data_IF_973069885439
#
_entry.id   IF_973069885439
#
_cell.length_a   1.000
_cell.length_b   1.000
_cell.length_c   1.000
_cell.angle_alpha   90.00
_cell.angle_beta   90.00
_cell.angle_gamma   90.00
#
_symmetry.space_group_name_H-M   'P 1'
#
loop_
_entity.id
_entity.type
_entity.pdbx_description
1 polymer ?
#
# COMPACT_ATOMS: atom_id res chain seq x y z
N UNK A 1 9.40 3.95 27.07
CA UNK A 1 8.09 3.90 26.22
C UNK A 1 7.44 2.30 26.57
N UNK A 2 6.58 2.38 26.93
CA UNK A 2 5.56 0.97 26.91
C UNK A 2 5.55 0.34 25.50
N UNK A 3 5.55 -0.96 25.91
CA UNK A 3 5.31 -1.72 25.00
C UNK A 3 3.57 -2.05 24.17
N UNK A 4 3.35 -1.29 23.26
CA UNK A 4 2.00 -1.59 22.98
C UNK A 4 1.61 -2.95 23.00
N UNK A 5 -0.05 -3.29 23.90
CA UNK A 5 -0.41 -4.46 23.65
C UNK A 5 -0.45 -4.95 22.84
N UNK A 6 -0.20 -6.72 22.92
CA UNK A 6 -0.37 -7.59 21.70
C UNK A 6 -1.49 -7.88 21.37
N UNK A 7 -2.09 -8.15 20.06
CA UNK A 7 -3.30 -8.56 19.80
C UNK A 7 -3.23 -9.92 19.38
N UNK A 8 -3.95 -10.55 20.11
CA UNK A 8 -4.84 -12.09 19.74
C UNK A 8 -4.97 -12.35 18.89
N UNK A 9 -4.65 -13.21 18.01
CA UNK A 9 -5.45 -13.55 16.83
C UNK A 9 -5.55 -14.93 16.86
N UNK A 10 -6.58 -15.39 16.89
CA UNK A 10 -6.85 -16.81 16.79
C UNK A 10 -6.80 -17.29 14.93
N UNK A 11 -6.43 -18.62 14.46
CA UNK A 11 -6.35 -19.26 13.46
C UNK A 11 -7.75 -18.97 12.33
N UNK A 12 -8.86 -18.45 12.84
CA UNK A 12 -10.03 -18.04 11.80
C UNK A 12 -9.68 -17.00 10.28
N UNK A 13 -10.15 -17.83 9.66
CA UNK A 13 -10.06 -17.30 7.88
C UNK A 13 -11.28 -17.00 7.73
N UNK A 14 -12.00 -15.91 7.36
CA UNK A 14 -11.47 -14.34 7.38
C UNK A 14 -11.76 -13.95 8.88
N UNK A 15 -10.22 -13.48 9.25
CA UNK A 15 -9.91 -12.68 10.16
C UNK A 15 -11.60 -11.54 10.87
N UNK A 16 -11.97 -11.88 11.75
CA UNK A 16 -13.29 -10.74 11.84
C UNK A 16 -12.95 -9.31 11.70
N UNK A 17 -13.69 -8.53 11.09
CA UNK A 17 -13.66 -7.22 11.41
C UNK A 17 -12.73 -6.37 12.71
N UNK A 18 -13.85 -7.35 13.66
CA UNK A 18 -13.27 -6.23 15.11
C UNK A 18 -11.44 -6.12 15.76
N UNK A 19 -11.32 -7.43 15.12
CA UNK A 19 -9.92 -7.82 14.95
C UNK A 19 -8.76 -6.95 13.89
N UNK A 20 -9.42 -6.52 13.01
CA UNK A 20 -8.98 -6.05 11.87
C UNK A 20 -8.66 -4.77 12.46
N UNK A 21 -9.21 -4.24 12.97
CA UNK A 21 -9.36 -2.85 13.91
C UNK A 21 -8.27 -2.68 14.74
N UNK A 22 -8.20 -3.46 15.91
CA UNK A 22 -7.19 -3.77 16.56
C UNK A 22 -6.07 -3.91 16.25
N UNK A 23 -5.90 -4.75 15.01
CA UNK A 23 -4.22 -4.70 14.50
C UNK A 23 -4.40 -3.18 13.97
N UNK A 24 -4.91 -2.52 13.87
CA UNK A 24 -4.34 -1.39 12.42
C UNK A 24 -4.45 -0.23 13.77
N UNK A 25 -5.26 -0.22 14.71
CA UNK A 25 -4.92 0.61 16.09
C UNK A 25 -3.23 0.13 17.00
N UNK A 26 -3.07 -1.15 16.90
CA UNK A 26 -1.76 -1.52 17.42
C UNK A 26 -0.24 -0.81 16.69
N UNK A 27 -0.95 -1.04 15.03
CA UNK A 27 0.23 -0.37 14.30
C UNK A 27 0.38 0.37 14.01
N UNK A 28 -0.87 1.27 14.42
CA UNK A 28 -0.80 3.00 14.62
C UNK A 28 0.03 3.23 15.55
N UNK A 29 -0.15 2.70 17.12
CA UNK A 29 0.12 2.98 18.33
C UNK A 29 1.74 2.19 18.41
N UNK A 30 2.37 1.61 17.66
CA UNK A 30 3.50 1.29 17.68
C UNK A 30 4.66 2.35 16.14
N UNK A 31 3.64 2.94 15.56
CA UNK A 31 4.18 3.50 14.11
C UNK A 31 4.76 2.91 13.08
N UNK A 32 4.14 1.43 13.19
CA UNK A 32 4.15 0.43 12.04
C UNK A 32 3.44 0.80 10.83
N UNK A 33 2.05 1.40 11.17
CA UNK A 33 2.00 1.96 9.21
C UNK A 33 2.59 3.22 8.83
N UNK A 34 3.48 4.01 9.23
CA UNK A 34 4.47 4.90 9.19
C UNK A 34 5.51 4.24 8.26
N UNK A 35 5.67 3.34 8.84
CA UNK A 35 7.40 2.24 8.63
C UNK A 35 6.79 1.43 7.48
N UNK A 36 5.83 0.93 7.37
CA UNK A 36 4.93 0.11 6.32
C UNK A 36 5.44 1.37 4.89
N UNK A 37 4.38 2.97 5.11
CA UNK A 37 4.25 3.40 4.27
C UNK A 37 5.74 3.91 3.47
N UNK A 38 6.86 4.51 3.94
CA UNK A 38 7.97 4.83 4.02
C UNK A 38 8.45 3.39 3.25
N UNK A 39 8.52 2.10 3.78
CA UNK A 39 9.25 1.02 2.80
C UNK A 39 8.13 0.88 1.24
N UNK A 40 6.94 0.86 1.62
CA UNK A 40 6.27 1.22 0.02
C UNK A 40 6.77 2.33 -1.04
N UNK A 41 6.78 3.30 -0.21
CA UNK A 41 7.14 4.51 -1.03
C UNK A 41 8.32 4.49 -1.90
N UNK A 42 9.55 4.04 -0.67
CA UNK A 42 10.72 3.93 -0.91
C UNK A 42 10.94 2.75 -2.34
N UNK A 43 10.28 1.49 -2.12
CA UNK A 43 10.23 0.27 -3.16
C UNK A 43 9.72 0.84 -4.62
N UNK A 44 8.43 1.33 -4.13
CA UNK A 44 8.29 1.95 -5.88
C UNK A 44 8.96 3.16 -6.39
N UNK A 45 9.93 4.34 -5.58
CA UNK A 45 10.78 4.68 -6.51
C UNK A 45 11.97 4.23 -6.59
N UNK A 46 12.80 3.24 -6.14
CA UNK A 46 13.81 2.06 -6.32
C UNK A 46 12.73 1.59 -7.99
N UNK A 47 11.98 1.06 -8.07
CA UNK A 47 11.12 0.80 -9.27
C UNK A 47 10.56 1.88 -10.31
N UNK A 48 11.16 2.39 -10.14
CA UNK A 48 11.11 3.65 -11.01
C UNK A 48 9.40 3.91 -11.22
N UNK A 49 8.71 3.08 -10.40
CA UNK A 49 6.98 3.87 -11.32
C UNK A 49 6.88 5.27 -10.48
N UNK A 50 7.14 5.90 -9.35
CA UNK A 50 6.87 7.27 -9.29
C UNK A 50 7.29 7.52 -10.09
N UNK A 51 8.22 7.84 -10.33
CA UNK A 51 8.90 8.71 -11.49
C UNK A 51 7.92 8.68 -13.53
N UNK A 52 7.50 7.28 -13.54
CA UNK A 52 7.08 6.97 -14.22
C UNK A 52 5.59 7.94 -14.06
N UNK A 53 4.88 7.88 -13.22
CA UNK A 53 3.58 8.61 -12.77
C UNK A 53 3.50 9.63 -13.13
N UNK A 54 4.48 10.53 -12.55
CA UNK A 54 5.35 11.67 -12.61
C UNK A 54 5.02 12.17 -14.08
N UNK A 55 6.07 11.48 -14.67
CA UNK A 55 6.12 11.37 -16.30
C UNK A 55 4.36 11.66 -17.09
N UNK A 56 3.90 10.73 -16.78
CA UNK A 56 2.41 10.30 -17.22
C UNK A 56 1.42 11.41 -16.85
N UNK A 57 1.69 12.22 -15.87
CA UNK A 57 0.88 13.10 -15.35
C UNK A 57 0.83 13.98 -16.16
N UNK A 58 2.57 14.54 -15.73
CA UNK A 58 2.80 15.43 -16.59
C UNK A 58 2.25 15.88 -18.50
N UNK A 59 2.17 14.36 -18.71
CA UNK A 59 2.12 14.37 -20.25
C UNK A 59 1.18 14.59 -20.65
N UNK A 60 -0.42 14.36 -19.59
CA UNK A 60 -1.95 14.92 -19.83
C UNK A 60 -1.91 15.96 -19.59
N UNK A 61 -1.57 16.51 -18.69
CA UNK A 61 -1.12 17.89 -18.89
C UNK A 61 -0.69 18.96 -20.19
N UNK A 62 0.62 18.49 -20.54
CA UNK A 62 1.17 19.10 -21.29
C UNK A 62 0.20 18.77 -22.96
N UNK A 63 -0.01 17.37 -23.64
CA UNK A 63 -1.16 17.24 -24.22
C UNK A 63 -1.98 18.09 -24.27
N UNK A 64 -2.49 18.40 -23.31
CA UNK A 64 -4.41 19.55 -22.96
C UNK A 64 -5.22 18.07 -22.79
N UNK A 65 -4.86 16.64 -22.31
CA UNK A 65 -5.62 15.79 -22.45
C UNK A 65 -6.46 15.78 -20.92
N UNK A 66 -5.60 16.25 -20.14
CA UNK A 66 -6.44 16.96 -18.50
C UNK A 66 -6.05 18.47 -18.68
N UNK A 67 -7.29 19.07 -18.29
CA UNK A 67 -7.07 20.69 -17.75
C UNK A 67 -7.49 20.78 -16.45
N UNK A 68 -7.97 19.32 -15.47
CA UNK A 68 -8.23 19.57 -13.81
C UNK A 68 -7.65 18.69 -13.88
N UNK A 69 -7.17 18.48 -12.26
CA UNK A 69 -7.07 17.95 -10.91
C UNK A 69 -7.95 16.62 -11.35
N UNK A 70 -9.08 16.72 -10.80
CA UNK A 70 -10.15 15.29 -11.41
C UNK A 70 -10.01 14.66 -12.71
N UNK A 71 -9.64 15.15 -13.83
CA UNK A 71 -9.74 14.25 -14.99
C UNK A 71 -8.39 13.32 -14.96
N UNK A 72 -7.50 14.02 -14.56
CA UNK A 72 -5.98 13.34 -14.32
C UNK A 72 -5.98 12.58 -13.53
N UNK A 73 -6.54 12.72 -12.47
CA UNK A 73 -7.14 11.62 -11.42
C UNK A 73 -7.78 10.80 -11.41
N UNK A 74 -8.75 10.66 -12.46
CA UNK A 74 -9.35 9.60 -12.76
C UNK A 74 -8.81 8.47 -13.74
N UNK A 75 -8.48 9.02 -14.98
CA UNK A 75 -7.34 8.62 -15.56
C UNK A 75 -5.99 7.73 -15.58
N UNK A 76 -5.47 8.48 -13.85
CA UNK A 76 -4.45 7.90 -12.86
C UNK A 76 -5.00 6.52 -12.64
N UNK A 77 -6.02 6.75 -12.16
CA UNK A 77 -6.33 5.57 -11.05
C UNK A 77 -7.06 4.23 -12.19
N UNK A 78 -7.81 4.78 -13.36
CA UNK A 78 -8.07 3.64 -14.48
C UNK A 78 -6.12 2.78 -15.39
N UNK A 79 -4.99 4.02 -14.78
CA UNK A 79 -4.00 3.14 -15.36
C UNK A 79 -3.19 2.61 -14.61
N UNK A 80 -2.98 3.14 -13.43
CA UNK A 80 -2.90 2.29 -12.15
C UNK A 80 -3.31 1.26 -11.79
N UNK A 81 -4.94 0.60 -12.01
CA UNK A 81 -5.76 -0.46 -11.93
C UNK A 81 -5.90 -0.48 -10.75
N UNK A 82 -6.11 0.31 -10.07
CA UNK A 82 -7.03 0.69 -8.43
C UNK A 82 -8.47 0.03 -8.49
N UNK A 83 -8.57 -0.53 -10.07
CA UNK A 83 -10.31 -0.17 -10.15
C UNK A 83 -10.35 -1.89 -10.49
N UNK A 84 -9.24 -2.77 -9.94
CA UNK A 84 -9.03 -4.01 -10.04
C UNK A 84 -9.46 -4.94 -11.20
N UNK A 85 -9.03 -4.20 -12.02
CA UNK A 85 -9.37 -5.02 -13.42
C UNK A 85 -8.13 -5.81 -13.66
N UNK A 86 -8.18 -7.12 -13.56
CA UNK A 86 -7.49 -8.27 -14.15
C UNK A 86 -6.51 -8.37 -15.36
N UNK A 87 -5.48 -7.87 -15.65
CA UNK A 87 -5.00 -7.80 -17.34
C UNK A 87 -4.26 -6.50 -17.79
N UNK A 88 -4.28 -5.23 -16.42
CA UNK A 88 -3.15 -4.46 -17.16
C UNK A 88 -1.83 -4.47 -17.21
N UNK A 89 -1.45 -4.36 -18.18
CA UNK A 89 0.38 -4.56 -18.38
C UNK A 89 0.48 -2.77 -18.53
N UNK A 90 0.91 -2.98 -17.60
CA UNK A 90 2.10 -1.09 -18.19
C UNK A 90 2.30 -0.53 -16.86
N UNK A 91 3.39 0.64 -17.38
CA UNK A 91 4.42 1.01 -16.33
C UNK A 91 4.05 1.82 -16.03
N UNK A 92 2.27 1.68 -15.18
CA UNK A 92 2.15 2.82 -14.01
C UNK A 92 0.86 1.63 -13.20
N UNK A 93 1.39 -0.26 -13.53
CA UNK A 93 0.66 -1.15 -12.70
C UNK A 93 2.25 -1.22 -11.62
N UNK A 94 1.83 -1.15 -10.25
CA UNK A 94 2.59 -1.60 -9.41
C UNK A 94 2.88 -2.98 -9.41
N UNK A 95 4.90 -3.31 -9.57
CA UNK A 95 5.30 -4.12 -9.87
C UNK A 95 5.08 -4.93 -8.75
N UNK A 96 4.75 -6.51 -9.08
CA UNK A 96 4.91 -7.58 -8.28
C UNK A 96 5.78 -7.85 -7.04
N UNK A 97 7.21 -7.68 -7.59
CA UNK A 97 8.55 -7.35 -6.67
C UNK A 97 8.44 -6.35 -5.68
N UNK A 98 7.64 -5.10 -5.87
CA UNK A 98 7.98 -4.31 -4.62
C UNK A 98 6.72 -4.63 -3.61
N UNK A 99 5.61 -5.27 -4.44
CA UNK A 99 4.20 -6.43 -3.48
C UNK A 99 5.02 -7.13 -2.59
N UNK A 100 5.66 -7.97 -2.81
CA UNK A 100 6.33 -8.92 -2.27
C UNK A 100 7.34 -8.53 -1.11
N UNK A 101 8.47 -7.79 -1.75
CA UNK A 101 8.93 -7.09 -0.68
C UNK A 101 7.99 -6.38 0.40
N UNK A 102 7.37 -5.20 0.41
CA UNK A 102 6.58 -5.00 1.25
C UNK A 102 5.36 -5.85 2.03
N UNK A 103 5.57 -6.75 1.61
CA UNK A 103 4.49 -7.69 2.00
C UNK A 103 5.23 -8.29 3.32
N UNK A 104 6.84 -8.73 2.67
CA UNK A 104 7.83 -9.03 4.28
C UNK A 104 7.93 -7.68 5.18
N UNK A 105 7.64 -6.64 5.02
CA UNK A 105 7.95 -5.55 5.99
C UNK A 105 6.48 -5.82 6.52
N UNK A 106 5.25 -5.95 6.13
CA UNK A 106 4.05 -6.08 6.64
C UNK A 106 4.08 -7.14 7.85
N UNK A 107 4.71 -8.14 7.18
CA UNK A 107 4.36 -9.83 8.17
C UNK A 107 5.70 -9.11 9.42
N UNK A 108 7.06 -7.96 9.29
CA UNK A 108 7.77 -8.35 10.12
C UNK A 108 6.89 -7.40 11.35
N UNK A 109 5.83 -6.14 11.40
CA UNK A 109 5.23 -5.32 11.65
C UNK A 109 4.48 -6.38 12.40
N UNK A 110 3.78 -6.70 11.91
CA UNK A 110 2.56 -7.65 12.88
C UNK A 110 3.11 -8.82 13.72
N UNK A 111 4.15 -9.23 13.08
CA UNK A 111 4.75 -10.24 14.10
C UNK A 111 5.23 -9.42 15.09
N UNK A 112 5.34 -8.36 15.02
CA UNK A 112 5.88 -7.27 16.50
C UNK A 112 4.59 -6.43 17.53
N UNK A 113 3.49 -7.32 17.04
CA UNK A 113 2.20 -6.41 17.62
C UNK A 113 1.52 -7.66 17.76
N UNK A 114 1.38 -8.83 17.03
CA UNK A 114 0.68 -9.98 17.06
C UNK A 114 1.01 -11.06 17.74
N UNK A 115 0.18 -11.60 18.73
CA UNK A 115 0.30 -12.46 19.33
C UNK A 115 -0.47 -14.24 18.81
N UNK A 116 0.10 -15.52 18.19
CA UNK A 116 -0.77 -16.13 17.56
C UNK A 116 -0.88 -17.03 18.73
N UNK A 117 -2.63 -17.08 19.29
CA UNK A 117 -3.25 -17.73 20.36
C UNK A 117 -2.59 -19.30 20.29
N UNK A 118 -2.32 -19.93 20.90
CA UNK A 118 -1.86 -21.44 20.78
C UNK A 118 -3.47 -22.46 21.27
#
# INVERSE_FOLDING_TARGET
>A
MANPPKVPIAETNPVPASVQDQITLALLANGGIPRIQAAFRQRLDEAGWSENLRNYVTALFRSGECTTFFEAMEKVKERVGLEGRDGFEGELVVPRSVGEEVAGVVRRELEGICEVGK
#
